data_IF_032454763866
#
_entry.id   IF_032454763866
#
_cell.length_a   1.000
_cell.length_b   1.000
_cell.length_c   1.000
_cell.angle_alpha   90.00
_cell.angle_beta   90.00
_cell.angle_gamma   90.00
#
_symmetry.space_group_name_H-M   'P 1'
#
loop_
_entity.id
_entity.type
_entity.pdbx_description
1 polymer ?
#
# COMPACT_ATOMS: atom_id res chain seq x y z
N UNK A 1 -18.62 0.72 -20.33
CA UNK A 1 -17.56 1.75 -19.64
C UNK A 1 -16.68 1.00 -18.97
N UNK A 2 -15.13 0.63 -18.55
CA UNK A 2 -14.42 0.71 -17.47
C UNK A 2 -13.02 1.44 -17.86
N UNK A 3 -12.40 1.32 -16.50
CA UNK A 3 -10.89 2.30 -16.32
C UNK A 3 -9.90 1.19 -16.62
N UNK A 4 -8.46 1.66 -17.41
CA UNK A 4 -7.55 0.82 -17.15
C UNK A 4 -6.53 1.51 -16.81
N UNK A 5 -5.70 1.25 -15.16
CA UNK A 5 -6.16 -0.10 -14.71
C UNK A 5 -7.51 0.07 -13.81
N UNK A 6 -7.84 -0.96 -13.17
CA UNK A 6 -9.57 -1.07 -12.81
C UNK A 6 -8.86 -1.29 -11.01
N UNK A 7 -9.49 -0.42 -10.54
CA UNK A 7 -9.15 -0.72 -8.85
C UNK A 7 -9.90 -2.02 -8.62
N UNK A 8 -9.24 -2.89 -7.39
CA UNK A 8 -9.67 -3.79 -7.27
C UNK A 8 -9.23 -5.82 -8.67
N UNK A 9 -8.63 -5.02 -9.62
CA UNK A 9 -8.37 -6.25 -10.76
C UNK A 9 -7.19 -6.70 -10.94
N UNK A 10 -6.40 -7.30 -11.53
CA UNK A 10 -5.46 -7.86 -11.85
C UNK A 10 -5.28 -7.37 -13.12
N UNK A 11 -3.98 -7.16 -13.51
CA UNK A 11 -2.99 -6.35 -14.27
C UNK A 11 -1.97 -6.83 -14.44
N UNK A 12 -1.67 -7.07 -15.68
CA UNK A 12 0.10 -7.62 -16.33
C UNK A 12 0.73 -5.60 -16.08
N UNK A 13 1.83 -5.33 -15.63
CA UNK A 13 1.98 -4.11 -15.51
C UNK A 13 3.78 -4.05 -16.22
N UNK A 14 3.87 -2.95 -17.01
CA UNK A 14 5.39 -2.91 -17.12
C UNK A 14 5.61 -1.16 -17.26
N UNK A 15 7.62 -1.12 -16.38
CA UNK A 15 7.43 0.13 -16.31
C UNK A 15 8.10 0.80 -17.88
N UNK A 16 7.68 2.41 -17.84
CA UNK A 16 7.64 2.80 -18.97
C UNK A 16 9.37 3.89 -18.69
N UNK A 17 10.30 3.68 -19.06
CA UNK A 17 11.61 4.86 -17.92
C UNK A 17 11.39 5.73 -19.48
N UNK A 18 10.59 6.07 -20.67
CA UNK A 18 10.46 6.62 -21.42
C UNK A 18 9.54 7.85 -20.98
N UNK A 19 8.27 7.44 -20.88
CA UNK A 19 6.75 8.08 -20.00
C UNK A 19 7.18 8.87 -18.97
N UNK A 20 8.18 8.06 -17.97
CA UNK A 20 8.40 8.40 -16.87
C UNK A 20 9.08 10.17 -16.56
N UNK A 21 10.02 10.33 -18.01
CA UNK A 21 10.92 11.13 -17.97
C UNK A 21 10.14 12.26 -18.69
N UNK A 22 9.74 12.02 -19.56
CA UNK A 22 8.45 12.65 -20.88
C UNK A 22 8.48 14.13 -20.96
N UNK A 23 8.40 14.82 -19.94
CA UNK A 23 7.78 15.64 -18.86
C UNK A 23 9.12 16.48 -18.61
N UNK A 24 10.39 16.11 -18.73
CA UNK A 24 11.34 16.62 -18.30
C UNK A 24 12.39 17.48 -19.58
N UNK A 25 11.59 17.01 -20.38
CA UNK A 25 12.64 17.44 -21.87
C UNK A 25 13.67 17.71 -22.49
N UNK A 26 14.53 16.47 -21.67
CA UNK A 26 15.77 15.93 -21.72
C UNK A 26 16.22 14.93 -22.63
N UNK A 27 16.61 15.50 -24.00
CA UNK A 27 17.04 14.17 -24.88
C UNK A 27 17.54 13.39 -24.44
N UNK A 28 18.63 13.52 -24.08
CA UNK A 28 19.59 12.46 -23.32
C UNK A 28 19.49 11.66 -22.49
N UNK A 29 18.50 12.36 -21.74
CA UNK A 29 18.02 11.09 -20.31
C UNK A 29 16.90 10.34 -21.08
N UNK A 30 15.80 10.98 -22.47
CA UNK A 30 15.00 10.57 -22.60
C UNK A 30 16.17 8.69 -23.52
N UNK A 31 16.71 9.34 -24.16
CA UNK A 31 17.60 8.55 -25.39
C UNK A 31 18.15 7.18 -24.44
N UNK A 32 18.64 7.41 -22.98
CA UNK A 32 19.33 6.40 -21.83
C UNK A 32 18.13 5.70 -21.60
N UNK A 33 16.73 6.19 -21.05
CA UNK A 33 15.65 5.67 -20.85
C UNK A 33 15.36 4.40 -21.68
N UNK A 34 15.50 4.90 -22.95
CA UNK A 34 14.62 4.01 -24.47
C UNK A 34 15.64 2.88 -24.28
N UNK A 35 17.32 2.70 -23.58
CA UNK A 35 18.47 1.48 -23.59
C UNK A 35 17.85 0.66 -22.05
N UNK A 36 16.91 0.97 -21.85
CA UNK A 36 16.52 0.08 -20.00
C UNK A 36 15.69 -1.00 -20.52
N UNK A 37 15.81 -1.90 -20.00
CA UNK A 37 15.23 -3.11 -20.41
C UNK A 37 14.05 -3.33 -19.24
N UNK A 38 13.01 -3.40 -19.76
CA UNK A 38 11.48 -3.35 -18.52
C UNK A 38 11.22 -4.60 -18.97
N UNK A 39 10.83 -5.38 -17.91
CA UNK A 39 9.87 -6.83 -17.75
C UNK A 39 8.05 -6.16 -17.40
N UNK A 40 7.38 -7.35 -17.49
CA UNK A 40 6.02 -7.47 -17.42
C UNK A 40 5.79 -8.20 -15.79
N UNK A 41 5.34 -7.41 -15.51
CA UNK A 41 5.21 -8.04 -13.77
C UNK A 41 3.31 -8.41 -13.87
N UNK A 42 3.09 -9.21 -13.08
CA UNK A 42 1.52 -9.17 -12.38
C UNK A 42 1.27 -8.24 -11.25
N UNK A 43 0.00 -7.68 -11.13
CA UNK A 43 0.10 -7.08 -9.85
C UNK A 43 -1.78 -6.56 -9.68
N UNK A 44 -1.55 -6.39 -8.47
CA UNK A 44 -3.20 -6.25 -7.86
C UNK A 44 -3.09 -4.70 -7.49
N UNK A 45 -4.18 -4.41 -7.88
CA UNK A 45 -4.69 -2.75 -8.22
C UNK A 45 -5.53 -2.78 -7.09
N UNK A 46 -5.10 -1.54 -6.37
CA UNK A 46 -5.47 -2.04 -4.44
C UNK A 46 -6.78 -0.41 -4.50
N UNK A 47 -5.21 0.91 -4.52
CA UNK A 47 -6.61 1.73 -4.74
C UNK A 47 -5.95 2.98 -5.35
N UNK A 48 -6.70 4.04 -5.49
CA UNK A 48 -5.92 5.48 -6.20
C UNK A 48 -5.19 6.35 -4.98
N UNK A 49 -4.53 6.46 -4.99
CA UNK A 49 -3.79 7.14 -3.53
C UNK A 49 -3.86 8.32 -4.18
N UNK A 50 -5.29 9.06 -4.50
CA UNK A 50 -5.33 10.71 -4.98
C UNK A 50 -6.69 10.73 -5.27
N UNK A 51 -7.02 12.41 -4.98
CA UNK A 51 -8.07 12.47 -5.44
C UNK A 51 -8.67 12.22 -7.24
N UNK A 52 -9.87 11.33 -7.57
CA UNK A 52 -9.70 11.21 -8.27
C UNK A 52 -10.71 12.50 -9.61
N UNK A 53 -9.97 13.61 -9.38
CA UNK A 53 -10.01 14.75 -10.68
C UNK A 53 -10.03 14.64 -11.93
N UNK A 54 -11.14 14.69 -12.58
CA UNK A 54 -11.43 14.61 -13.96
C UNK A 54 -10.52 15.25 -15.18
N UNK A 55 -10.00 15.66 -14.35
CA UNK A 55 -8.94 16.86 -15.61
C UNK A 55 -7.91 16.67 -15.31
N UNK A 56 -6.83 15.94 -14.49
CA UNK A 56 -5.59 15.37 -14.43
C UNK A 56 -5.36 14.46 -15.40
N UNK A 57 -4.06 14.55 -16.20
CA UNK A 57 -3.50 13.32 -17.18
C UNK A 57 -2.91 12.16 -16.58
N UNK A 58 -2.66 12.08 -15.22
CA UNK A 58 -2.26 10.91 -14.57
C UNK A 58 -2.93 11.01 -13.14
N UNK A 59 -3.52 9.42 -12.76
CA UNK A 59 -3.93 9.20 -11.70
C UNK A 59 -2.54 8.18 -10.99
N UNK A 60 -2.31 8.60 -9.46
CA UNK A 60 -1.67 7.35 -8.80
C UNK A 60 -1.86 6.41 -8.18
N UNK A 61 -1.67 4.89 -8.68
CA UNK A 61 -2.26 3.86 -8.06
C UNK A 61 -1.28 2.94 -7.51
N UNK A 62 -1.82 2.19 -6.01
CA UNK A 62 -1.08 1.59 -5.68
C UNK A 62 -1.40 -0.12 -5.89
N UNK A 63 -0.09 -0.28 -6.83
CA UNK A 63 0.42 -1.84 -7.43
C UNK A 63 0.96 -2.68 -6.24
N UNK A 64 0.04 -3.80 -5.87
CA UNK A 64 0.43 -4.92 -5.09
C UNK A 64 1.20 -5.96 -6.23
N UNK A 65 2.68 -6.50 -5.96
CA UNK A 65 3.12 -7.13 -7.08
C UNK A 65 2.56 -8.31 -6.81
N UNK A 66 2.47 -9.43 -7.90
CA UNK A 66 1.76 -10.78 -7.30
C UNK A 66 3.43 -11.54 -7.61
N UNK A 67 3.74 -12.42 -6.69
CA UNK A 67 4.68 -13.47 -6.71
C UNK A 67 4.19 -14.83 -6.33
N UNK A 68 5.29 -15.77 -6.70
CA UNK A 68 5.30 -17.18 -6.60
C UNK A 68 6.03 -17.58 -5.51
N UNK A 69 5.90 -17.95 -4.48
CA UNK A 69 6.44 -19.03 -3.57
C UNK A 69 6.07 -18.14 -2.08
N UNK A 70 6.69 -18.09 -1.15
CA UNK A 70 6.28 -17.23 0.05
C UNK A 70 8.22 -16.49 0.54
N UNK A 71 8.07 -15.04 0.90
CA UNK A 71 9.29 -14.75 1.15
C UNK A 71 9.61 -14.27 2.73
N UNK A 72 11.10 -13.91 3.20
CA UNK A 72 11.16 -13.29 4.01
C UNK A 72 12.61 -12.53 4.04
N UNK A 73 12.04 -11.86 4.96
CA UNK A 73 13.55 -10.76 4.92
C UNK A 73 13.69 -9.93 6.33
N UNK A 74 14.13 -11.12 6.89
CA UNK A 74 14.03 -10.37 8.41
C UNK A 74 15.19 -9.44 8.95
N UNK A 75 16.01 -8.76 8.11
CA UNK A 75 16.53 -7.52 8.13
C UNK A 75 15.53 -6.27 8.20
N UNK A 76 14.45 -6.38 7.37
CA UNK A 76 13.39 -5.83 7.09
C UNK A 76 12.30 -5.62 7.92
N UNK A 77 11.98 -7.06 8.42
CA UNK A 77 11.22 -6.87 9.19
C UNK A 77 9.77 -7.92 8.12
N UNK A 78 10.21 -8.56 7.66
CA UNK A 78 9.38 -9.21 6.47
C UNK A 78 9.70 -10.78 6.34
N UNK A 79 8.31 -11.26 7.19
CA UNK A 79 7.90 -12.53 7.45
C UNK A 79 7.00 -13.32 6.45
N UNK A 80 6.78 -14.52 6.24
CA UNK A 80 6.60 -15.20 5.78
C UNK A 80 4.82 -15.12 5.85
N UNK A 81 4.54 -14.73 6.58
CA UNK A 81 3.07 -14.74 7.55
C UNK A 81 2.36 -13.68 7.16
N UNK A 82 3.24 -12.76 6.57
CA UNK A 82 2.70 -11.27 6.46
C UNK A 82 2.52 -11.21 4.32
N UNK A 83 2.51 -12.58 3.95
CA UNK A 83 1.78 -13.17 2.88
C UNK A 83 0.41 -13.12 2.72
N UNK A 84 -0.20 -13.12 1.91
CA UNK A 84 -1.26 -13.19 1.69
C UNK A 84 -1.90 -14.45 0.39
N UNK A 85 -2.79 -15.28 0.28
CA UNK A 85 -2.78 -16.09 -1.04
C UNK A 85 -3.67 -15.75 -1.65
N UNK A 86 -3.70 -16.21 -2.94
CA UNK A 86 -4.61 -15.75 -3.86
C UNK A 86 -5.28 -17.12 -4.80
N UNK A 87 -5.92 -17.29 -4.90
CA UNK A 87 -6.85 -18.40 -5.65
C UNK A 87 -5.94 -18.77 -6.93
N UNK A 88 -5.78 -20.28 -6.75
CA UNK A 88 -6.14 -20.96 -6.85
C UNK A 88 -5.35 -21.55 -5.01
N UNK A 89 -4.14 -20.65 -4.93
CA UNK A 89 -3.42 -21.16 -3.67
C UNK A 89 -4.02 -21.11 -2.06
N UNK A 90 -3.88 -21.84 -1.35
CA UNK A 90 -4.57 -21.94 -0.01
C UNK A 90 -3.89 -22.34 0.54
N UNK A 91 -2.25 -22.22 0.37
CA UNK A 91 -1.61 -22.83 1.76
C UNK A 91 -0.72 -21.31 2.46
N UNK A 92 -0.99 -21.56 3.51
CA UNK A 92 -0.50 -20.11 4.07
C UNK A 92 0.38 -20.69 5.37
N UNK A 93 1.39 -20.06 6.38
CA UNK A 93 1.79 -20.62 7.32
C UNK A 93 0.87 -20.20 8.63
N UNK A 94 0.71 -19.06 8.90
CA UNK A 94 -0.53 -18.59 9.77
C UNK A 94 -2.02 -18.77 9.21
N UNK A 95 -2.56 -19.71 8.30
CA UNK A 95 -3.47 -19.75 8.33
C UNK A 95 -4.35 -18.81 7.65
N UNK A 96 -3.75 -17.71 6.90
CA UNK A 96 -4.47 -16.80 6.38
C UNK A 96 -5.02 -17.21 5.17
N UNK A 97 -6.33 -16.56 5.42
CA UNK A 97 -7.29 -17.21 4.35
C UNK A 97 -7.14 -16.15 3.18
N UNK A 98 -6.91 -17.45 1.42
CA UNK A 98 -6.90 -16.90 0.44
C UNK A 98 -7.53 -15.78 0.03
N UNK A 99 -7.36 -14.83 -0.69
CA UNK A 99 -7.62 -13.77 -1.72
C UNK A 99 -8.81 -14.44 -2.77
N UNK A 100 -9.97 -14.38 -2.81
CA UNK A 100 -11.57 -15.23 -3.57
C UNK A 100 -11.38 -13.97 -4.57
N UNK A 101 -10.57 -13.90 -6.05
CA UNK A 101 -10.91 -12.88 -6.85
C UNK A 101 -12.41 -14.00 -7.89
N UNK A 102 -13.03 -13.32 -8.49
CA UNK A 102 -14.38 -13.95 -9.38
C UNK A 102 -13.78 -14.78 -10.21
N UNK A 103 -12.59 -15.33 -10.98
CA UNK A 103 -11.90 -16.49 -11.43
C UNK A 103 -10.39 -16.34 -10.72
N UNK A 104 -10.20 -17.59 -10.30
CA UNK A 104 -8.78 -17.90 -9.76
C UNK A 104 -7.80 -17.26 -10.91
N UNK A 105 -6.62 -17.18 -10.27
CA UNK A 105 -5.37 -16.82 -10.95
C UNK A 105 -4.86 -18.01 -11.83
N UNK A 106 -4.58 -18.06 -13.24
CA UNK A 106 -3.98 -18.51 -14.10
C UNK A 106 -2.78 -19.73 -13.31
N UNK A 107 -1.97 -18.96 -12.22
CA UNK A 107 -0.85 -19.57 -11.78
C UNK A 107 -1.07 -20.43 -9.90
N UNK A 108 -0.57 -21.42 -9.99
CA UNK A 108 -0.40 -21.16 -8.42
C UNK A 108 0.48 -20.90 -7.68
N UNK A 109 0.46 -20.98 -6.79
CA UNK A 109 1.53 -20.90 -5.61
C UNK A 109 1.69 -19.19 -5.57
N UNK A 110 0.55 -18.51 -5.43
CA UNK A 110 0.65 -17.28 -5.96
C UNK A 110 0.55 -16.28 -4.58
N UNK A 111 1.05 -15.22 -4.49
CA UNK A 111 1.04 -14.46 -2.72
C UNK A 111 1.00 -12.84 -3.55
N UNK A 112 0.12 -12.02 -2.93
CA UNK A 112 0.69 -10.39 -2.44
C UNK A 112 1.02 -9.93 -0.83
N UNK A 113 1.52 -9.20 -0.32
CA UNK A 113 2.00 -8.26 0.72
C UNK A 113 2.34 -7.05 0.70
N UNK A 114 2.17 -6.28 1.88
CA UNK A 114 2.55 -5.14 1.92
C UNK A 114 4.32 -4.79 1.89
N UNK A 115 4.78 -5.38 1.79
CA UNK A 115 6.51 -5.88 1.56
C UNK A 115 6.59 -5.54 -0.16
N UNK A 116 5.47 -5.47 -0.82
CA UNK A 116 5.89 -5.93 -2.50
C UNK A 116 4.71 -4.96 -2.79
N UNK A 117 4.85 -3.34 -2.77
CA UNK A 117 4.09 -2.82 -3.42
C UNK A 117 4.99 -1.69 -4.30
N UNK A 118 4.30 -0.95 -5.25
CA UNK A 118 4.51 0.49 -5.76
C UNK A 118 3.71 1.15 -5.96
N UNK A 119 3.94 2.34 -5.97
CA UNK A 119 3.31 3.59 -6.23
C UNK A 119 3.91 3.88 -7.47
N UNK A 120 2.41 4.45 -8.23
CA UNK A 120 2.87 4.78 -9.71
C UNK A 120 1.41 5.35 -10.50
N UNK A 121 2.08 6.56 -11.41
CA UNK A 121 1.32 7.26 -12.18
C UNK A 121 1.06 6.50 -13.04
N UNK A 122 -0.15 6.60 -13.99
CA UNK A 122 -1.15 6.11 -15.24
C UNK A 122 -1.89 7.34 -15.73
N UNK A 123 -1.66 6.93 -17.41
CA UNK A 123 -2.98 7.59 -17.72
C UNK A 123 -3.84 7.21 -17.87
N UNK A 124 -5.20 7.15 -17.08
CA UNK A 124 -6.32 6.53 -17.24
C UNK A 124 -7.04 6.38 -18.31
N UNK A 125 -7.19 4.95 -18.73
CA UNK A 125 -8.24 5.05 -20.23
C UNK A 125 -9.46 4.58 -20.02
N UNK A 126 -10.44 5.30 -20.63
CA UNK A 126 -11.74 4.75 -20.30
C UNK A 126 -11.88 3.84 -21.88
N UNK A 127 -11.89 2.17 -21.36
CA UNK A 127 -12.55 1.15 -22.35
C UNK A 127 -13.88 1.25 -22.77
N UNK A 128 -14.48 1.11 -23.41
CA UNK A 128 -15.91 1.06 -24.01
C UNK A 128 -16.69 0.01 -23.52
N UNK A 129 -15.99 -1.12 -23.56
CA UNK A 129 -16.21 -2.44 -23.47
C UNK A 129 -15.11 -2.81 -22.01
N UNK A 130 -15.52 -3.57 -21.50
CA UNK A 130 -15.01 -4.34 -20.35
C UNK A 130 -14.34 -5.52 -20.67
N UNK A 131 -12.82 -5.79 -20.90
CA UNK A 131 -12.48 -6.74 -21.32
C UNK A 131 -12.93 -8.22 -20.87
N UNK A 132 -12.69 -8.85 -21.39
CA UNK A 132 -12.99 -10.33 -20.80
C UNK A 132 -12.04 -11.13 -19.99
N UNK A 133 -10.57 -11.19 -20.39
CA UNK A 133 -9.97 -11.09 -19.31
C UNK A 133 -9.44 -11.19 -17.76
N UNK A 134 -10.18 -9.70 -17.85
CA UNK A 134 -10.17 -9.03 -16.47
C UNK A 134 -10.72 -10.24 -15.41
N UNK A 135 -9.89 -10.14 -14.51
CA UNK A 135 -10.03 -10.63 -13.05
C UNK A 135 -9.86 -9.61 -12.67
N UNK A 136 -11.47 -9.67 -11.26
CA UNK A 136 -11.68 -8.95 -10.20
C UNK A 136 -11.93 -9.46 -8.80
N UNK A 137 -11.60 -8.82 -8.13
CA UNK A 137 -11.41 -9.34 -6.45
C UNK A 137 -13.24 -8.38 -6.32
N UNK A 138 -13.75 -8.86 -5.49
CA UNK A 138 -14.95 -8.14 -4.97
C UNK A 138 -14.90 -7.99 -3.45
N UNK A 139 -15.44 -5.94 -3.34
CA UNK A 139 -14.91 -5.08 -2.07
C UNK A 139 -14.88 -6.16 -0.70
N UNK A 140 -15.73 -7.04 -0.97
CA UNK A 140 -15.26 -7.77 0.48
C UNK A 140 -13.98 -8.50 0.86
N UNK A 141 -13.61 -9.11 -0.65
CA UNK A 141 -12.36 -10.03 -0.13
C UNK A 141 -11.25 -8.47 -0.37
N UNK A 142 -11.42 -7.57 -0.96
CA UNK A 142 -10.84 -6.39 -1.22
C UNK A 142 -10.39 -5.81 0.39
N UNK A 143 -11.58 -5.51 1.17
CA UNK A 143 -11.45 -4.80 1.96
C UNK A 143 -10.55 -6.19 3.22
N UNK A 144 -10.84 -7.22 2.95
CA UNK A 144 -10.33 -8.61 3.80
C UNK A 144 -8.73 -8.27 3.68
N UNK A 145 -8.54 -8.37 2.47
CA UNK A 145 -6.86 -7.78 1.92
C UNK A 145 -6.31 -6.93 3.07
N UNK A 146 -6.82 -5.39 2.26
CA UNK A 146 -6.69 -4.02 2.81
C UNK A 146 -6.48 -4.59 4.61
N UNK A 147 -7.26 -4.98 5.09
CA UNK A 147 -7.10 -5.57 6.79
C UNK A 147 -5.82 -5.75 6.78
N UNK A 148 -5.92 -6.73 6.06
CA UNK A 148 -3.70 -7.31 6.60
C UNK A 148 -2.76 -6.57 6.10
N UNK A 149 -2.94 -6.23 4.99
CA UNK A 149 -1.88 -4.81 4.72
C UNK A 149 -1.31 -3.56 5.85
N UNK A 150 -3.07 -3.55 5.82
CA UNK A 150 -2.77 -2.48 7.31
C UNK A 150 -1.72 -3.14 8.75
N UNK A 151 -2.06 -4.25 8.93
CA UNK A 151 -2.04 -4.63 9.92
C UNK A 151 -0.04 -5.12 9.80
N UNK A 152 0.21 -5.61 8.55
CA UNK A 152 1.82 -5.60 8.56
C UNK A 152 2.50 -4.73 8.41
N UNK A 153 1.65 -3.59 7.61
CA UNK A 153 2.59 -2.10 7.84
C UNK A 153 2.76 -2.16 8.89
N UNK A 154 2.17 -2.09 10.26
CA UNK A 154 2.70 -1.94 11.36
C UNK A 154 3.23 -2.19 11.71
N UNK A 155 3.22 -3.62 11.71
CA UNK A 155 4.16 -4.51 12.19
C UNK A 155 5.81 -4.03 11.71
N UNK A 156 5.74 -3.97 9.96
CA UNK A 156 6.77 -3.61 9.96
C UNK A 156 7.35 -2.05 10.22
N UNK A 157 6.65 -0.90 10.14
CA UNK A 157 7.12 -0.09 10.83
C UNK A 157 7.36 -0.44 12.38
N UNK A 158 6.97 -0.99 13.29
CA UNK A 158 7.29 -1.30 14.67
C UNK A 158 8.42 -2.09 14.58
N UNK A 159 8.93 -2.80 13.84
CA UNK A 159 10.06 -3.44 13.65
C UNK A 159 11.36 -2.21 13.17
N UNK A 160 11.00 -1.49 12.50
CA UNK A 160 12.18 -0.45 11.71
C UNK A 160 12.37 0.43 12.82
N UNK A 161 11.23 0.71 13.66
CA UNK A 161 11.60 1.56 15.09
C UNK A 161 12.28 0.93 15.84
N UNK A 162 11.91 0.14 16.34
CA UNK A 162 12.57 -0.65 17.29
C UNK A 162 14.70 -0.72 16.84
N UNK A 163 14.48 -1.19 15.62
CA UNK A 163 16.32 -1.14 15.13
C UNK A 163 16.70 -0.08 15.08
N UNK A 164 15.64 1.23 14.75
CA UNK A 164 16.52 2.48 14.80
C UNK A 164 16.52 3.21 16.16
N UNK A 165 16.52 2.92 17.43
CA UNK A 165 16.22 2.95 18.81
C UNK A 165 17.36 1.85 19.11
N UNK A 166 18.79 3.19 19.71
CA UNK A 166 19.59 2.64 20.32
C UNK A 166 19.01 1.47 21.28
N UNK A 167 19.69 0.51 21.76
CA UNK A 167 18.99 -0.64 22.93
C UNK A 167 18.84 0.17 24.32
N UNK A 168 17.59 0.49 24.60
CA UNK A 168 17.01 0.54 25.88
C UNK A 168 17.43 -0.48 26.75
N UNK A 169 18.75 -1.88 26.38
CA UNK A 169 18.84 -2.96 27.26
C UNK A 169 20.03 -2.58 27.53
N UNK A 170 20.43 -1.68 27.25
CA UNK A 170 21.86 -1.12 27.86
C UNK A 170 22.27 -0.53 29.20
N UNK A 171 20.64 -0.03 29.30
CA UNK A 171 20.52 0.75 30.37
C UNK A 171 20.04 -0.16 32.20
N UNK A 172 19.80 -1.91 31.77
CA UNK A 172 19.63 -2.68 32.76
C UNK A 172 20.48 -3.62 33.43
N UNK A 173 22.00 -3.46 32.63
CA UNK A 173 23.22 -3.88 32.83
C UNK A 173 24.01 -3.03 33.33
N UNK A 174 24.06 -1.62 33.54
CA UNK A 174 24.61 -0.68 34.55
C UNK A 174 23.94 -0.38 35.89
N UNK A 175 22.75 -1.16 35.83
CA UNK A 175 22.35 -0.94 37.37
C UNK A 175 22.45 -2.19 38.11
N UNK A 176 22.81 -3.43 37.70
CA UNK A 176 22.63 -4.63 38.68
C UNK A 176 24.54 -4.01 39.15
N UNK A 177 25.18 -3.29 38.89
CA UNK A 177 26.78 -3.33 39.51
C UNK A 177 27.07 -2.18 40.57
N UNK A 178 25.43 -1.39 40.93
CA UNK A 178 25.42 -0.37 42.32
C UNK A 178 24.88 -1.08 43.36
N UNK A 179 23.67 -2.32 42.92
CA UNK A 179 22.82 -2.11 43.75
C UNK A 179 23.27 -3.20 44.99
N UNK A 180 24.64 -3.73 45.31
CA UNK A 180 25.54 -4.13 46.53
C UNK A 180 25.72 -3.07 47.58
N UNK A 181 24.90 -1.47 47.29
CA UNK A 181 25.16 -1.29 49.24
C UNK A 181 23.82 0.09 49.37
N UNK A 182 23.29 -0.41 50.18
CA UNK A 182 22.69 -0.06 51.21
C UNK A 182 21.33 -0.82 51.36
N UNK A 183 21.38 -1.88 52.00
CA UNK A 183 20.51 -2.64 53.13
C UNK A 183 20.26 -1.41 54.71
N UNK A 184 19.70 -0.94 54.31
CA UNK A 184 18.78 -0.76 56.22
C UNK A 184 17.30 0.05 56.09
N UNK A 185 16.42 -0.53 56.82
CA UNK A 185 15.19 -0.31 57.06
C UNK A 185 14.33 0.56 56.56
N UNK A 186 13.01 -0.19 56.77
CA UNK A 186 11.89 0.39 57.79
C UNK A 186 10.36 -0.15 57.45
N UNK A 187 9.71 -1.26 58.48
CA UNK A 187 8.41 -1.69 58.60
C UNK A 187 7.17 -0.42 58.39
N UNK A 188 6.54 -0.35 57.89
CA UNK A 188 5.43 -0.40 58.65
C UNK A 188 3.95 -0.35 57.93
N UNK A 189 2.82 -1.41 58.11
CA UNK A 189 1.47 -0.93 57.61
C UNK A 189 0.43 -0.38 57.30
N UNK A 190 -0.81 -0.66 57.07
CA UNK A 190 -1.70 -0.21 56.60
C UNK A 190 -2.97 -0.94 55.92
N UNK A 191 -4.10 -1.42 55.84
CA UNK A 191 -4.99 -2.20 55.82
C UNK A 191 -6.43 -1.48 55.28
N UNK A 192 -7.02 -1.76 54.87
CA UNK A 192 -8.98 -2.33 54.57
C UNK A 192 -9.19 -1.25 52.97
N UNK A 193 -9.99 -1.86 52.57
CA UNK A 193 -11.45 -3.09 52.27
C UNK A 193 -12.60 -1.43 51.81
N UNK A 194 -13.61 -1.14 51.08
CA UNK A 194 -13.62 -2.16 50.28
C UNK A 194 -15.38 -1.44 49.40
N UNK A 195 -16.01 -2.25 48.42
CA UNK A 195 -17.03 -2.32 48.09
C UNK A 195 -17.42 -1.80 46.35
N UNK A 196 -17.35 -2.53 45.34
CA UNK A 196 -18.90 -2.54 44.47
C UNK A 196 -19.96 -3.42 44.72
N UNK A 197 -20.82 -3.00 44.07
CA UNK A 197 -21.72 -2.72 42.71
C UNK A 197 -23.05 -2.21 42.40
N UNK A 198 -23.76 -1.91 41.32
CA UNK A 198 -24.91 -2.45 40.72
C UNK A 198 -25.17 -1.50 39.36
N UNK A 199 -25.37 -2.15 38.70
CA UNK A 199 -26.85 -1.74 37.43
C UNK A 199 -27.33 -1.01 36.87
N UNK A 200 -27.12 -1.83 35.40
CA UNK A 200 -28.42 -1.32 34.38
C UNK A 200 -29.32 -1.59 34.25
N UNK A 201 -29.97 -1.53 33.27
CA UNK A 201 -30.92 -0.06 32.23
C UNK A 201 -32.22 0.16 32.41
N UNK A 202 -33.33 0.60 31.74
CA UNK A 202 -33.45 -0.11 29.92
C UNK A 202 -33.30 1.39 28.57
N UNK A 203 -33.96 0.82 27.53
CA UNK A 203 -34.23 1.24 26.52
C UNK A 203 -35.19 2.02 26.24
N UNK A 204 -35.01 3.22 25.11
CA UNK A 204 -36.88 3.23 23.99
C UNK A 204 -35.95 3.62 23.07
N UNK A 205 -36.57 3.28 22.00
CA UNK A 205 -36.28 3.76 20.46
C UNK A 205 -37.49 4.78 20.01
N UNK A 206 -36.90 5.34 18.74
CA UNK A 206 -37.86 6.16 17.59
C UNK A 206 -37.44 7.12 16.94
N UNK A 207 -37.51 7.22 16.16
CA UNK A 207 -37.79 8.34 14.46
C UNK A 207 -37.46 8.50 13.72
N UNK A 208 -37.34 8.69 12.45
CA UNK A 208 -36.69 9.44 10.93
C UNK A 208 -37.25 10.81 11.60
N UNK A 209 -36.13 11.90 11.08
CA UNK A 209 -36.39 12.93 10.16
C UNK A 209 -35.60 13.44 9.87
N UNK A 210 -35.86 13.51 8.22
CA UNK A 210 -34.99 13.79 7.10
C UNK A 210 -34.44 15.24 7.07
N UNK A 211 -33.44 15.73 7.20
CA UNK A 211 -33.42 17.29 7.09
C UNK A 211 -32.28 17.14 5.70
N UNK A 212 -33.31 18.11 4.84
CA UNK A 212 -32.99 19.17 3.66
C UNK A 212 -32.13 20.05 4.04
N UNK A 213 -30.37 19.57 3.32
CA UNK A 213 -29.69 21.08 3.22
C UNK A 213 -30.27 21.58 2.17
N UNK A 214 -30.61 22.75 2.67
CA UNK A 214 -30.83 24.23 1.52
C UNK A 214 -29.10 24.79 1.31
N UNK A 215 -29.21 24.38 -0.30
CA UNK A 215 -28.27 25.48 -0.81
C UNK A 215 -27.83 27.06 -0.61
N UNK A 216 -26.90 27.43 0.18
CA UNK A 216 -26.17 28.29 0.55
C UNK A 216 -25.40 28.86 -0.44
N UNK A 217 -25.82 29.17 -1.62
CA UNK A 217 -24.86 29.92 -2.49
C UNK A 217 -23.82 31.50 -1.62
N UNK A 218 -22.78 31.21 -1.48
CA UNK A 218 -21.70 31.93 -0.65
C UNK A 218 -20.72 32.06 -1.70
N UNK A 219 -20.54 32.61 -3.04
CA UNK A 219 -19.28 33.04 -3.83
C UNK A 219 -18.15 33.16 -2.87
N UNK A 220 -17.35 32.26 -2.67
CA UNK A 220 -15.84 32.74 -1.39
C UNK A 220 -14.70 32.72 -2.73
N UNK A 221 -14.07 33.39 -3.00
CA UNK A 221 -13.05 33.92 -4.07
C UNK A 221 -11.99 33.36 -3.62
N UNK A 222 -11.85 32.76 -2.56
CA UNK A 222 -10.94 32.46 -1.47
C UNK A 222 -10.98 30.84 -1.60
N UNK A 223 -12.06 30.03 -1.93
CA UNK A 223 -11.46 28.47 -2.10
C UNK A 223 -11.12 27.99 -3.53
N UNK A 224 -11.04 28.41 -4.25
CA UNK A 224 -9.85 28.37 -5.84
C UNK A 224 -9.04 28.35 -5.43
N UNK A 225 -8.04 29.69 -4.96
CA UNK A 225 -6.49 29.82 -4.62
C UNK A 225 -6.39 28.47 -3.91
N UNK A 226 -7.11 27.88 -2.46
CA UNK A 226 -6.39 27.21 -2.06
C UNK A 226 -6.86 25.40 -2.82
N UNK A 227 -8.07 25.50 -3.34
CA UNK A 227 -7.79 24.12 -4.42
C UNK A 227 -6.85 23.65 -5.39
N UNK A 228 -6.33 24.89 -6.14
CA UNK A 228 -5.54 25.13 -7.47
C UNK A 228 -3.86 24.62 -6.58
N UNK A 229 -3.80 25.75 -5.25
CA UNK A 229 -2.16 25.13 -4.67
C UNK A 229 -2.13 23.60 -4.36
N UNK A 230 -3.40 23.19 -4.00
CA UNK A 230 -3.40 21.82 -3.83
C UNK A 230 -3.16 20.55 -4.74
N UNK A 231 -3.91 21.03 -6.07
CA UNK A 231 -4.09 20.36 -7.21
C UNK A 231 -2.55 20.51 -7.63
N UNK A 232 -1.46 21.81 -7.82
CA UNK A 232 -0.53 21.96 -7.74
C UNK A 232 0.50 21.03 -7.38
N UNK A 233 0.80 21.10 -5.63
CA UNK A 233 1.18 20.18 -5.02
C UNK A 233 1.13 18.91 -5.34
N UNK A 234 -0.16 18.53 -5.76
CA UNK A 234 -0.62 16.87 -5.94
C UNK A 234 -0.04 16.68 -7.06
N UNK A 235 0.28 16.94 -8.26
CA UNK A 235 0.66 17.03 -9.71
C UNK A 235 2.21 16.79 -9.59
N UNK A 236 2.59 17.42 -8.78
CA UNK A 236 4.11 18.08 -7.94
C UNK A 236 4.25 15.95 -7.75
N UNK A 237 3.71 15.93 -6.57
CA UNK A 237 4.27 14.86 -6.41
C UNK A 237 3.68 13.45 -6.99
N UNK A 238 2.46 13.61 -7.91
CA UNK A 238 2.00 12.45 -8.90
C UNK A 238 3.01 12.41 -10.03
N UNK A 239 3.92 13.68 -10.54
CA UNK A 239 4.65 12.99 -11.56
C UNK A 239 6.05 12.84 -11.10
N UNK A 240 6.42 12.53 -9.65
CA UNK A 240 7.95 12.01 -9.18
C UNK A 240 7.94 10.82 -9.23
N UNK A 241 6.47 10.10 -9.55
CA UNK A 241 6.36 8.61 -9.54
C UNK A 241 6.71 8.16 -10.95
N UNK A 242 6.93 7.04 -10.90
CA UNK A 242 7.39 6.03 -12.25
C UNK A 242 6.09 6.14 -12.94
N UNK A 243 5.72 5.85 -14.03
CA UNK A 243 5.23 5.85 -14.88
C UNK A 243 4.86 3.90 -15.46
N UNK A 244 3.77 3.36 -15.31
CA UNK A 244 3.80 2.03 -15.36
C UNK A 244 2.74 2.08 -16.50
N UNK A 245 3.23 1.45 -17.70
CA UNK A 245 1.42 0.44 -18.49
C UNK A 245 0.91 -0.57 -17.92
N UNK A 246 -0.37 -0.99 -18.18
CA UNK A 246 -1.01 -1.98 -18.06
C UNK A 246 -1.99 -2.69 -19.04
N UNK A 247 -2.28 -4.05 -18.48
CA UNK A 247 -3.10 -4.39 -19.50
C UNK A 247 -4.22 -5.67 -18.18
N UNK A 248 -5.28 -5.72 -18.48
CA UNK A 248 -5.72 -6.91 -18.60
C UNK A 248 -5.42 -8.20 -18.82
N UNK A 249 -4.50 -8.41 -19.85
CA UNK A 249 -4.29 -9.77 -20.62
C UNK A 249 -3.12 -10.62 -19.60
N UNK A 250 -3.83 -11.17 -18.69
CA UNK A 250 -2.62 -12.21 -17.79
C UNK A 250 -1.68 -12.98 -18.84
N UNK A 251 -1.73 -13.22 -20.05
CA UNK A 251 -1.50 -14.63 -20.57
C UNK A 251 0.01 -13.69 -21.23
N UNK A 252 -0.11 -12.44 -21.05
CA UNK A 252 1.37 -11.47 -21.46
C UNK A 252 2.49 -12.23 -20.61
N UNK A 253 2.34 -12.93 -19.79
CA UNK A 253 3.64 -13.51 -18.46
C UNK A 253 3.06 -15.05 -18.51
N UNK A 254 4.28 -15.66 -18.50
CA UNK A 254 3.97 -17.28 -18.32
C UNK A 254 3.76 -17.28 -17.19
N UNK A 255 4.62 -16.69 -16.27
CA UNK A 255 4.62 -16.57 -14.89
C UNK A 255 4.73 -15.46 -14.35
N UNK A 256 4.43 -15.48 -12.94
CA UNK A 256 4.81 -14.34 -12.36
C UNK A 256 6.46 -14.13 -12.35
N UNK A 257 6.18 -12.52 -13.10
CA UNK A 257 7.97 -12.54 -12.04
C UNK A 257 8.19 -12.00 -10.69
N UNK A 258 9.55 -12.26 -10.69
CA UNK A 258 10.01 -11.59 -8.74
C UNK A 258 9.74 -10.35 -8.69
N UNK A 259 9.01 -9.97 -8.00
CA UNK A 259 8.90 -8.17 -7.45
C UNK A 259 10.35 -7.54 -7.46
N UNK A 260 11.43 -8.25 -7.09
CA UNK A 260 12.44 -7.77 -6.43
C UNK A 260 13.20 -6.86 -8.26
N UNK A 261 13.06 -7.92 -8.84
CA UNK A 261 13.63 -7.12 -10.00
C UNK A 261 12.73 -5.91 -10.74
N UNK A 262 11.50 -5.94 -10.33
CA UNK A 262 10.81 -4.35 -10.98
C UNK A 262 11.49 -3.27 -10.03
N UNK A 263 11.70 -3.50 -8.52
CA UNK A 263 12.28 -2.47 -8.10
C UNK A 263 14.03 -2.40 -8.13
N UNK A 264 14.81 -3.05 -8.77
CA UNK A 264 15.78 -3.27 -9.34
C UNK A 264 15.57 -2.20 -10.81
N UNK A 265 14.47 -2.57 -11.66
CA UNK A 265 14.47 -1.53 -12.78
C UNK A 265 14.60 -0.04 -12.50
N UNK A 266 13.68 0.11 -11.42
CA UNK A 266 13.03 1.34 -10.86
C UNK A 266 13.90 2.14 -10.03
N UNK A 267 15.06 1.46 -9.72
CA UNK A 267 16.14 1.68 -8.70
C UNK A 267 17.20 2.29 -10.15
N UNK A 268 17.46 1.23 -11.00
CA UNK A 268 18.47 1.70 -11.99
C UNK A 268 17.97 3.14 -12.57
N UNK A 269 16.95 3.03 -13.19
CA UNK A 269 16.36 4.26 -13.45
C UNK A 269 16.41 5.52 -12.97
N UNK A 270 16.28 5.22 -11.48
CA UNK A 270 16.47 6.42 -10.85
C UNK A 270 17.94 7.04 -10.65
N UNK A 271 19.28 5.79 -10.76
CA UNK A 271 20.50 6.43 -10.96
C UNK A 271 20.52 7.18 -12.30
N UNK A 272 20.31 6.86 -13.39
CA UNK A 272 19.97 7.51 -14.35
C UNK A 272 19.33 8.76 -14.35
N UNK A 273 18.62 8.90 -13.56
CA UNK A 273 17.70 10.22 -13.62
C UNK A 273 18.52 11.47 -12.74
N UNK A 274 19.58 10.64 -11.79
CA UNK A 274 20.40 11.91 -10.77
C UNK A 274 21.65 11.93 -11.19
N UNK A 275 22.03 10.86 -12.31
CA UNK A 275 23.30 11.06 -13.11
C UNK A 275 23.11 12.01 -13.91
N UNK A 276 21.85 12.34 -14.50
CA UNK A 276 21.19 13.74 -15.12
C UNK A 276 21.06 14.98 -15.20
N UNK A 277 21.46 15.35 -14.01
CA UNK A 277 20.91 16.81 -13.50
C UNK A 277 22.03 17.38 -12.88
#
# INVERSE_FOLDING_TARGET
>A
MCSLPSVRSFVVVNFDPVATVSHLDNPELTTACKRLETKKYVAYVSLDAGVLELEVPYHSYLFYIVRQGLRKNEAKGITEEMSVPILPNTSHPSSRRPMHPDKPLPWDDCYISEAFFTEARFPTVFLNEVPKPRIEVPTKEARKMERYMRQDNKEMKDFARRIKTPDARDRSNRREDEAVENQLDTSHNGTREDQEPDKDPPTNNGTHSEHHIEQNVHDDANSTESDHNLIEEHNAIVMRQVVLNASFDLSEVEKPNDPADLFEEIKVFQQYVLLSR
#
